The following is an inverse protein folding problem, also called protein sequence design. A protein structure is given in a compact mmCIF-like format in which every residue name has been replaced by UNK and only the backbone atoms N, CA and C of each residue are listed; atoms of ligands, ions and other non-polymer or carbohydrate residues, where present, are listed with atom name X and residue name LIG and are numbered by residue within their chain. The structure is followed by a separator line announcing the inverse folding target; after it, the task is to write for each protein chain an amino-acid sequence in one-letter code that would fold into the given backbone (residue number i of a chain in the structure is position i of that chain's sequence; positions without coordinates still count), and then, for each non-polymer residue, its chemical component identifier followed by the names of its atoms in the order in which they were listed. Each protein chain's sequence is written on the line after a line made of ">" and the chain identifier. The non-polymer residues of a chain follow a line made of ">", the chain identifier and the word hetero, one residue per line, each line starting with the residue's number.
data_IF_875539934840
#
_entry.id   IF_875539934840
#
_cell.length_a   1.000
_cell.length_b   1.000
_cell.length_c   1.000
_cell.angle_alpha   90.00
_cell.angle_beta   90.00
_cell.angle_gamma   90.00
#
_symmetry.space_group_name_H-M   'P 1'
#
loop_
_entity.id
_entity.type
_entity.pdbx_description
1 polymer ?
#
# COMPACT_ATOMS: atom_id res chain seq x y z
N UNK A 1 11.70 27.69 6.47
CA UNK A 1 12.31 26.56 6.59
C UNK A 1 12.13 25.95 5.08
N UNK A 2 12.61 25.63 4.66
CA UNK A 2 12.48 24.11 3.69
C UNK A 2 12.02 23.16 4.29
N UNK A 3 10.75 22.46 3.75
CA UNK A 3 10.08 21.56 4.07
C UNK A 3 11.35 20.25 4.26
N UNK A 4 10.96 19.40 4.90
CA UNK A 4 11.69 17.96 4.40
C UNK A 4 11.95 17.84 3.80
N UNK A 5 13.05 17.01 2.93
CA UNK A 5 13.22 16.47 1.20
C UNK A 5 12.20 14.86 1.72
N UNK A 6 12.12 14.76 -0.08
CA UNK A 6 11.61 13.38 0.09
C UNK A 6 12.23 12.05 0.72
N UNK A 7 13.41 12.43 0.55
CA UNK A 7 14.12 10.80 1.34
C UNK A 7 14.07 10.89 2.54
N UNK A 8 14.40 12.44 3.28
CA UNK A 8 13.46 12.09 4.53
C UNK A 8 12.16 11.51 5.27
N UNK A 9 11.33 11.81 4.26
CA UNK A 9 9.96 10.92 4.68
C UNK A 9 9.94 9.71 3.95
N UNK A 10 10.51 9.55 3.00
CA UNK A 10 11.17 7.65 2.52
C UNK A 10 11.33 7.31 3.56
N UNK A 11 12.61 7.81 4.67
CA UNK A 11 13.22 6.77 5.70
C UNK A 11 12.00 6.90 6.56
N UNK A 12 11.21 7.75 7.53
CA UNK A 12 9.94 7.91 8.23
C UNK A 12 9.10 6.69 7.63
N UNK A 13 8.71 6.67 6.35
CA UNK A 13 7.93 5.89 6.27
C UNK A 13 8.29 4.20 6.00
N UNK A 14 9.64 4.05 5.68
CA UNK A 14 10.43 2.76 5.81
C UNK A 14 10.20 2.27 7.54
N UNK A 15 10.70 3.20 8.63
CA UNK A 15 10.65 2.80 9.77
C UNK A 15 9.17 2.36 10.18
N UNK A 16 8.31 3.46 9.92
CA UNK A 16 6.56 3.22 10.04
C UNK A 16 6.20 1.84 9.54
N UNK A 17 6.26 1.57 8.49
CA UNK A 17 5.94 -0.03 7.87
C UNK A 17 6.59 -0.88 8.19
N UNK A 18 8.12 -0.95 8.75
CA UNK A 18 8.10 -2.18 9.61
C UNK A 18 7.68 -2.22 11.30
N UNK A 19 7.06 -0.63 11.72
CA UNK A 19 6.65 -1.16 12.90
C UNK A 19 5.24 -1.77 12.62
N UNK A 20 4.68 -0.99 11.73
CA UNK A 20 3.23 -1.84 11.10
C UNK A 20 3.30 -3.01 11.07
N UNK A 21 4.14 -3.59 10.54
CA UNK A 21 4.47 -5.17 10.19
C UNK A 21 4.94 -6.01 11.46
N UNK A 22 5.65 -5.84 12.52
CA UNK A 22 5.81 -5.83 14.39
C UNK A 22 3.92 -6.03 14.66
N UNK A 23 3.58 -5.08 14.38
CA UNK A 23 2.28 -5.56 14.88
C UNK A 23 1.38 -6.48 14.04
N UNK A 24 1.24 -6.34 13.22
CA UNK A 24 0.12 -6.90 12.13
C UNK A 24 0.70 -8.65 12.42
N UNK A 25 2.41 -8.92 12.58
CA UNK A 25 2.47 -10.56 12.97
C UNK A 25 2.24 -10.70 13.79
N UNK A 26 1.67 -10.25 15.03
CA UNK A 26 0.83 -10.93 16.36
C UNK A 26 -0.45 -11.03 15.97
N UNK A 27 -0.97 -10.51 15.53
CA UNK A 27 -2.50 -10.59 14.64
C UNK A 27 -2.39 -11.93 13.76
N UNK A 28 -1.94 -11.75 12.57
CA UNK A 28 -1.04 -12.99 11.87
C UNK A 28 -1.62 -14.31 11.79
N UNK A 29 -2.42 -14.91 11.88
CA UNK A 29 -2.94 -16.01 12.21
C UNK A 29 -3.74 -16.53 13.82
N UNK A 30 -3.82 -15.29 14.49
CA UNK A 30 -4.14 -15.46 16.12
C UNK A 30 -5.53 -15.40 15.82
N UNK A 31 -6.42 -15.20 14.77
CA UNK A 31 -7.58 -15.20 15.07
C UNK A 31 -8.02 -13.90 15.26
N UNK A 32 -7.72 -12.67 14.64
CA UNK A 32 -8.18 -11.29 15.23
C UNK A 32 -9.67 -11.56 15.00
N UNK A 33 -10.33 -10.38 15.80
CA UNK A 33 -11.45 -9.79 15.39
C UNK A 33 -12.28 -9.38 14.09
N UNK A 34 -12.76 -9.24 13.56
CA UNK A 34 -13.81 -8.91 12.44
C UNK A 34 -14.44 -8.22 12.48
N UNK A 35 -14.75 -7.39 11.70
CA UNK A 35 -16.08 -6.48 11.55
C UNK A 35 -16.57 -6.41 10.11
N UNK A 36 -17.44 -6.24 9.74
CA UNK A 36 -17.81 -5.66 8.42
C UNK A 36 -17.82 -4.24 8.65
N UNK A 37 -17.37 -3.44 7.32
CA UNK A 37 -17.55 -1.71 7.61
C UNK A 37 -18.89 -1.16 7.13
N UNK A 38 -19.92 -0.47 7.43
CA UNK A 38 -20.50 0.33 7.43
C UNK A 38 -20.36 0.37 5.57
N UNK A 39 -22.01 0.48 4.95
CA UNK A 39 -21.77 0.24 2.92
C UNK A 39 -21.33 -0.58 2.74
N UNK A 40 -20.95 -2.12 2.93
CA UNK A 40 -20.47 -3.09 2.44
C UNK A 40 -18.79 -2.91 2.01
N UNK A 41 -18.69 -1.28 2.02
CA UNK A 41 -16.75 -1.37 2.19
C UNK A 41 -15.96 -2.93 2.41
N UNK A 42 -16.03 -4.15 2.48
CA UNK A 42 -15.47 -4.80 3.37
C UNK A 42 -14.84 -5.36 4.63
N UNK A 43 -14.07 -6.17 5.06
CA UNK A 43 -14.15 -6.16 6.12
C UNK A 43 -12.88 -5.52 7.00
N UNK A 44 -13.44 -5.80 8.11
CA UNK A 44 -11.82 -4.40 9.07
C UNK A 44 -11.31 -5.81 10.04
N UNK A 45 -10.26 -5.58 10.35
CA UNK A 45 -9.64 -6.67 11.62
C UNK A 45 -8.83 -5.53 12.49
N UNK A 46 -9.19 -6.15 13.84
CA UNK A 46 -8.37 -5.39 15.04
C UNK A 46 -7.39 -5.25 14.93
N UNK A 47 -6.40 -5.86 13.65
CA UNK A 47 -4.83 -5.72 12.91
C UNK A 47 -4.82 -4.15 12.65
N UNK A 48 -5.81 -4.12 11.39
CA UNK A 48 -6.34 -2.66 10.90
C UNK A 48 -5.74 -1.64 11.71
N UNK A 49 -7.14 -2.15 12.65
CA UNK A 49 -6.97 -0.62 13.67
C UNK A 49 -6.01 -0.67 14.23
N UNK A 50 -5.54 -1.46 14.85
CA UNK A 50 -4.40 -1.32 16.13
C UNK A 50 -2.77 -0.64 15.03
N UNK A 51 -2.81 -0.96 13.23
CA UNK A 51 -1.94 -0.73 12.73
C UNK A 51 -2.07 0.59 12.53
N UNK A 52 -3.47 1.33 11.88
CA UNK A 52 -4.01 2.62 11.75
C UNK A 52 -3.40 3.80 12.62
N UNK A 53 -4.02 3.08 13.84
CA UNK A 53 -3.65 3.81 15.18
C UNK A 53 -1.99 4.03 15.62
N UNK A 54 -1.51 2.96 15.59
CA UNK A 54 0.43 3.50 15.38
C UNK A 54 0.75 4.11 13.84
N UNK A 55 0.57 4.15 13.00
CA UNK A 55 0.99 4.62 11.69
C UNK A 55 0.72 6.29 11.92
N UNK A 56 -0.50 6.51 12.82
CA UNK A 56 -1.08 7.99 12.98
C UNK A 56 -0.07 8.61 14.17
N UNK A 57 -0.24 8.43 15.27
CA UNK A 57 0.41 8.72 16.46
C UNK A 57 1.89 9.01 15.55
N UNK A 58 2.62 7.72 14.83
CA UNK A 58 3.85 8.21 15.03
C UNK A 58 4.21 8.79 13.69
N UNK A 59 3.55 9.13 12.44
CA UNK A 59 3.93 10.01 11.45
C UNK A 59 3.30 11.46 11.65
N UNK A 60 1.99 11.36 12.33
CA UNK A 60 1.58 12.69 12.55
C UNK A 60 2.32 13.48 13.87
N UNK A 61 3.16 12.92 14.66
CA UNK A 61 3.77 13.24 15.58
C UNK A 61 5.46 13.66 15.01
N UNK A 62 5.97 12.89 13.69
CA UNK A 62 7.17 13.61 13.11
C UNK A 62 6.80 14.41 12.37
N UNK A 63 5.71 14.91 11.94
CA UNK A 63 5.37 16.02 11.03
C UNK A 63 3.71 16.36 11.58
N UNK A 64 3.94 17.12 12.07
CA UNK A 64 2.63 17.99 12.67
C UNK A 64 2.13 18.77 11.73
N UNK A 65 2.51 18.99 10.68
CA UNK A 65 1.87 19.74 9.45
C UNK A 65 1.16 19.03 8.37
N UNK A 66 1.48 17.87 8.45
CA UNK A 66 0.87 17.23 7.30
C UNK A 66 -0.37 16.67 7.49
N UNK A 67 -1.49 16.73 6.13
CA UNK A 67 -2.35 15.65 6.38
C UNK A 67 -2.38 14.42 6.06
N UNK A 68 -3.64 13.62 7.35
CA UNK A 68 -3.56 12.32 7.32
C UNK A 68 -4.76 11.87 6.35
N UNK A 69 -4.48 10.88 5.51
CA UNK A 69 -5.53 10.30 4.42
C UNK A 69 -5.33 8.70 4.74
N UNK A 70 -6.25 8.31 6.02
CA UNK A 70 -6.54 6.70 5.88
C UNK A 70 -7.67 5.54 5.28
N UNK A 71 -7.32 4.45 5.11
CA UNK A 71 -8.58 3.90 4.95
C UNK A 71 -9.43 3.47 6.05
N UNK A 72 -9.01 3.50 7.02
CA UNK A 72 -9.36 2.95 8.57
C UNK A 72 -10.12 4.47 9.28
N UNK A 73 -9.45 5.38 8.92
CA UNK A 73 -9.90 6.74 9.78
C UNK A 73 -11.13 7.57 8.82
N UNK A 74 -11.42 8.05 9.43
CA UNK A 74 -12.88 8.84 8.69
C UNK A 74 -12.15 10.02 8.19
N UNK A 75 -12.46 10.47 7.18
CA UNK A 75 -11.42 11.47 5.89
C UNK A 75 -12.42 12.51 6.58
N UNK A 76 -11.30 13.74 6.73
CA UNK A 76 -11.85 15.45 7.48
C UNK A 76 -11.34 15.95 6.03
N UNK A 77 -12.08 17.15 5.92
CA UNK A 77 -11.31 18.45 5.18
C UNK A 77 -10.26 19.32 5.48
N UNK A 78 -10.18 18.85 6.74
CA UNK A 78 -8.82 19.23 7.46
C UNK A 78 -7.50 19.37 6.56
N UNK A 79 -7.17 17.45 5.90
CA UNK A 79 -6.22 17.40 5.26
C UNK A 79 -5.56 18.84 3.93
N UNK A 80 -6.94 18.83 3.16
CA UNK A 80 -7.01 19.44 1.91
C UNK A 80 -6.58 21.11 2.12
N UNK A 81 -5.90 21.11 3.61
CA UNK A 81 -5.48 22.62 3.65
C UNK A 81 -3.72 22.24 4.36
N UNK A 82 -3.38 21.32 4.01
CA UNK A 82 -2.09 20.87 4.88
C UNK A 82 -1.04 20.72 2.67
N UNK A 83 0.01 20.94 3.07
CA UNK A 83 0.56 21.58 1.80
C UNK A 83 1.28 19.74 1.53
N UNK A 84 1.22 18.92 2.14
CA UNK A 84 1.30 17.69 2.25
C UNK A 84 0.64 16.24 2.81
N UNK A 85 0.53 15.39 2.50
CA UNK A 85 -0.99 14.46 3.35
C UNK A 85 -0.06 13.13 3.25
N UNK A 86 -0.10 12.55 4.44
CA UNK A 86 0.51 10.93 4.12
C UNK A 86 -1.00 10.51 4.32
N UNK A 87 -0.40 9.48 2.72
CA UNK A 87 -1.83 7.99 2.33
C UNK A 87 -1.78 6.91 2.58
N UNK A 88 -2.39 6.20 3.77
CA UNK A 88 -2.67 5.22 4.44
C UNK A 88 -3.45 3.94 3.89
N UNK A 89 -3.06 2.75 3.74
CA UNK A 89 -3.90 1.50 3.72
C UNK A 89 -3.36 0.92 4.73
N UNK A 90 -3.50 0.29 6.01
CA UNK A 90 -2.77 0.22 7.22
C UNK A 90 -2.89 -1.43 6.61
N UNK A 91 -3.67 -2.08 6.16
CA UNK A 91 -3.65 -3.61 5.38
C UNK A 91 -4.74 -4.18 4.74
N UNK A 92 -3.42 -3.61 3.38
CA UNK A 92 -3.74 -3.62 1.79
C UNK A 92 -4.12 -4.96 1.14
N UNK A 93 -5.27 -5.76 1.26
CA UNK A 93 -5.69 -7.31 1.38
C UNK A 93 -5.83 -7.68 2.50
N UNK A 94 -6.52 -7.43 3.74
CA UNK A 94 -7.54 -7.88 4.23
C UNK A 94 -8.31 -9.16 4.74
N UNK A 95 -9.13 -9.45 3.63
CA UNK A 95 -9.37 -10.54 3.42
C UNK A 95 -8.38 -12.12 2.91
N UNK A 96 -7.51 -11.58 2.62
CA UNK A 96 -6.22 -12.49 2.47
C UNK A 96 -5.05 -12.40 3.74
N UNK A 97 -5.28 -11.42 4.83
CA UNK A 97 -4.95 -11.47 5.75
C UNK A 97 -5.79 -12.58 7.13
N UNK A 98 -6.99 -12.13 6.97
CA UNK A 98 -8.12 -13.07 7.50
C UNK A 98 -7.81 -14.72 7.22
N UNK A 99 -7.60 -14.94 5.77
CA UNK A 99 -7.45 -15.93 5.74
C UNK A 99 -6.17 -16.77 5.47
N UNK A 100 -5.56 -16.10 6.51
CA UNK A 100 -3.82 -16.41 6.59
C UNK A 100 -3.01 -16.40 5.16
N UNK A 101 -3.24 -16.10 4.45
CA UNK A 101 -2.24 -15.52 3.39
C UNK A 101 -1.46 -14.82 3.75
N UNK A 102 -0.24 -14.82 2.84
CA UNK A 102 1.18 -14.11 3.60
C UNK A 102 1.33 -12.90 2.36
N UNK A 103 0.11 -12.42 1.63
CA UNK A 103 -0.13 -11.69 0.58
C UNK A 103 -0.65 -10.58 0.98
N UNK A 104 -0.90 -9.77 1.71
CA UNK A 104 -1.10 -8.59 2.53
C UNK A 104 -0.12 -7.52 2.53
N UNK A 105 -0.29 -6.62 2.49
CA UNK A 105 1.01 -5.75 2.93
C UNK A 105 0.24 -4.08 3.34
N UNK A 106 1.26 -3.33 4.20
CA UNK A 106 1.61 -2.33 4.50
C UNK A 106 1.73 -1.06 3.27
N UNK A 107 0.80 -0.19 2.71
CA UNK A 107 0.72 0.42 2.06
C UNK A 107 0.64 2.16 2.67
N UNK A 108 1.98 2.87 2.48
CA UNK A 108 2.13 3.96 2.66
C UNK A 108 2.26 5.31 1.98
N UNK A 109 2.05 6.32 1.59
CA UNK A 109 3.06 7.47 0.84
C UNK A 109 2.80 9.02 1.46
N UNK A 110 3.44 9.89 0.98
CA UNK A 110 3.45 10.97 1.25
C UNK A 110 2.91 11.62 -0.23
N UNK A 111 2.18 12.14 -0.38
CA UNK A 111 1.58 13.32 -1.58
C UNK A 111 1.99 14.77 -1.43
N UNK A 112 2.33 15.97 -2.20
CA UNK A 112 2.70 16.95 -2.15
C UNK A 112 1.97 17.61 -3.33
N UNK A 113 0.76 18.60 -3.31
CA UNK A 113 0.38 19.23 -4.37
C UNK A 113 -0.12 17.85 -5.33
N UNK A 114 -0.94 17.11 -5.11
CA UNK A 114 -1.66 15.77 -5.19
C UNK A 114 -0.37 14.39 -5.82
N UNK A 115 0.70 14.88 -6.22
CA UNK A 115 1.61 14.01 -6.79
C UNK A 115 2.30 13.37 -5.47
N UNK A 116 2.33 11.98 -5.22
CA UNK A 116 3.33 11.27 -4.73
C UNK A 116 4.47 11.77 -4.62
N UNK A 117 5.12 12.02 -3.66
CA UNK A 117 6.98 12.32 -3.65
C UNK A 117 7.26 11.17 -3.07
N UNK A 118 6.84 10.36 -1.98
CA UNK A 118 7.30 9.13 -1.44
C UNK A 118 6.27 8.06 -1.38
N UNK A 119 6.94 6.74 -1.29
CA UNK A 119 6.21 5.22 -1.08
C UNK A 119 6.52 4.59 -0.27
N UNK A 120 6.19 3.64 0.20
CA UNK A 120 6.43 2.41 0.70
C UNK A 120 5.11 1.46 0.31
N UNK A 121 5.63 0.04 -0.25
CA UNK A 121 4.72 -1.25 0.29
C UNK A 121 5.52 -1.70 0.79
N UNK A 122 5.20 -2.91 2.12
CA UNK A 122 5.69 -3.64 2.73
C UNK A 122 5.14 -5.16 3.13
N UNK A 123 5.16 -5.96 2.51
CA UNK A 123 4.84 -7.23 2.95
C UNK A 123 5.57 -7.94 4.45
N UNK A 124 4.96 -7.79 5.53
CA UNK A 124 6.38 -8.17 6.27
C UNK A 124 6.17 -9.78 6.63
N UNK A 125 5.21 -10.44 5.98
CA UNK A 125 5.61 -11.95 6.34
C UNK A 125 6.42 -12.28 5.51
N UNK A 126 6.53 -11.71 3.85
CA UNK A 126 7.16 -12.47 3.15
C UNK A 126 8.32 -11.50 2.96
N UNK A 127 9.12 -10.69 3.88
CA UNK A 127 10.15 -10.09 4.11
C UNK A 127 10.82 -8.79 2.80
N UNK A 128 8.89 -8.08 2.38
CA UNK A 128 9.49 -7.56 0.95
C UNK A 128 9.40 -5.86 0.89
N UNK A 129 10.13 -5.28 1.09
CA UNK A 129 9.85 -4.00 1.45
C UNK A 129 10.37 -3.18 -0.06
N UNK A 130 9.14 -2.44 -0.86
CA UNK A 130 9.42 -1.72 -2.01
C UNK A 130 9.31 -0.36 -1.19
N UNK A 131 10.37 0.65 -1.76
CA UNK A 131 10.41 2.00 -1.87
C UNK A 131 10.99 2.45 -2.29
N UNK A 132 10.04 3.91 -3.44
CA UNK A 132 10.41 4.75 -4.09
C UNK A 132 10.42 6.19 -3.67
N UNK A 133 11.22 7.28 -4.25
CA UNK A 133 10.92 8.43 -3.91
C UNK A 133 10.88 9.12 -5.26
N UNK A 134 10.42 10.13 -5.48
CA UNK A 134 10.98 11.17 -6.61
C UNK A 134 11.57 11.27 -7.18
N UNK A 135 12.19 11.27 -8.39
CA UNK A 135 13.33 11.41 -9.21
C UNK A 135 14.84 10.28 -8.36
N UNK A 136 14.41 9.76 -7.40
CA UNK A 136 15.45 8.63 -6.57
C UNK A 136 15.41 7.07 -7.20
N UNK A 137 14.25 7.00 -8.39
CA UNK A 137 14.07 5.57 -8.34
C UNK A 137 13.42 4.32 -6.68
N UNK A 138 12.99 3.59 -7.58
CA UNK A 138 12.48 2.55 -6.72
C UNK A 138 13.39 1.38 -6.16
N UNK A 139 13.32 0.76 -4.93
CA UNK A 139 13.64 -0.44 -4.58
C UNK A 139 13.59 -1.63 -4.22
N UNK A 140 13.65 -2.44 -4.21
CA UNK A 140 13.43 -4.13 -3.33
C UNK A 140 14.24 -4.30 -2.22
N UNK A 141 13.80 -4.07 -0.99
CA UNK A 141 14.62 -4.71 0.05
C UNK A 141 16.59 -3.86 0.08
N UNK A 142 16.15 -2.58 -0.63
CA UNK A 142 17.49 -1.47 -0.68
C UNK A 142 18.34 -1.93 -2.26
N UNK A 143 17.53 -2.98 -2.80
CA UNK A 143 18.19 -3.60 -3.86
C UNK A 143 17.44 -2.79 -4.87
N UNK A 144 17.89 -1.94 -5.89
CA UNK A 144 17.37 -1.26 -7.01
C UNK A 144 16.41 -1.98 -8.18
N UNK A 145 15.24 -1.69 -8.22
CA UNK A 145 14.17 -2.83 -9.54
C UNK A 145 13.80 -1.57 -10.44
N UNK A 146 13.39 -2.15 -11.65
CA UNK A 146 13.17 -0.91 -12.75
C UNK A 146 11.98 -2.26 -13.31
N UNK A 147 10.91 -1.59 -14.13
CA UNK A 147 9.89 -1.64 -15.21
C UNK A 147 10.43 -2.82 -16.00
N UNK A 148 9.76 -3.73 -16.42
CA UNK A 148 10.71 -4.48 -17.32
C UNK A 148 10.09 -3.72 -18.53
N UNK A 149 11.94 -4.04 -19.58
CA UNK A 149 11.59 -2.98 -20.87
C UNK A 149 10.61 -4.18 -22.00
N UNK A 150 9.38 -4.79 -21.67
CA UNK A 150 8.90 -5.56 -22.44
C UNK A 150 7.74 -4.12 -23.16
N UNK A 151 7.57 -4.37 -24.27
CA UNK A 151 6.44 -3.59 -25.42
C UNK A 151 5.66 -4.37 -26.16
N UNK A 152 5.55 -5.80 -25.89
CA UNK A 152 4.46 -5.96 -26.83
C UNK A 152 3.69 -7.12 -25.54
N UNK A 153 1.78 -6.74 -25.92
CA UNK A 153 1.14 -7.37 -24.54
C UNK A 153 1.21 -9.13 -25.34
N UNK A 154 1.23 -9.40 -26.28
CA UNK A 154 1.74 -10.93 -26.78
C UNK A 154 2.61 -11.84 -25.82
N UNK A 155 1.83 -12.56 -24.82
CA UNK A 155 3.14 -13.62 -24.06
C UNK A 155 3.27 -12.86 -22.99
N UNK A 156 3.11 -11.80 -22.65
CA UNK A 156 2.97 -10.90 -21.46
C UNK A 156 2.37 -11.94 -20.23
N UNK A 157 3.04 -11.60 -19.01
CA UNK A 157 2.31 -12.08 -17.64
C UNK A 157 1.93 -10.43 -16.86
N UNK A 158 0.24 -10.82 -16.59
CA UNK A 158 -0.02 -9.75 -16.17
C UNK A 158 -0.32 -10.51 -14.73
N UNK A 159 -0.65 -8.89 -14.12
CA UNK A 159 -1.07 -9.26 -12.65
C UNK A 159 -2.47 -8.26 -12.35
N UNK A 160 -3.66 -9.62 -12.59
CA UNK A 160 -5.14 -8.85 -12.79
C UNK A 160 -6.21 -9.98 -12.20
N UNK A 161 -7.16 -9.69 -11.62
CA UNK A 161 -8.20 -10.86 -11.38
C UNK A 161 -9.24 -11.37 -12.54
N UNK A 162 -9.92 -12.61 -12.26
CA UNK A 162 -10.31 -12.95 -13.49
C UNK A 162 -11.31 -12.00 -14.44
N UNK A 163 -11.99 -11.11 -13.67
CA UNK A 163 -13.06 -10.08 -14.48
C UNK A 163 -12.03 -9.06 -14.94
N UNK A 164 -11.07 -8.95 -14.92
CA UNK A 164 -10.58 -7.86 -15.64
C UNK A 164 -9.82 -8.70 -17.29
N UNK A 165 -9.79 -9.36 -17.79
CA UNK A 165 -10.09 -10.27 -18.81
C UNK A 165 -11.19 -10.83 -19.38
N UNK A 166 -12.29 -10.17 -18.70
CA UNK A 166 -13.86 -10.37 -19.31
C UNK A 166 -13.64 -9.70 -20.65
N UNK A 167 -14.63 -9.97 -21.40
CA UNK A 167 -15.25 -9.19 -23.05
C UNK A 167 -15.41 -7.67 -22.74
N UNK A 168 -16.06 -7.16 -21.87
CA UNK A 168 -16.00 -6.00 -21.54
C UNK A 168 -15.21 -5.23 -21.57
N UNK A 169 -13.54 -5.67 -21.02
CA UNK A 169 -12.72 -4.97 -21.43
C UNK A 169 -11.78 -5.34 -22.09
N UNK A 170 -11.99 -6.17 -23.30
CA UNK A 170 -11.47 -6.44 -24.38
C UNK A 170 -12.42 -7.28 -25.54
N UNK A 171 -12.84 -6.08 -26.03
CA UNK A 171 -14.09 -6.05 -27.62
C UNK A 171 -13.22 -6.99 -28.45
N UNK A 172 -12.08 -6.92 -28.52
CA UNK A 172 -10.93 -7.69 -29.59
C UNK A 172 -10.52 -9.08 -29.71
N UNK A 173 -10.87 -9.99 -28.40
CA UNK A 173 -10.64 -10.88 -27.98
C UNK A 173 -9.13 -10.48 -26.84
N UNK A 174 -9.19 -11.42 -25.67
CA UNK A 174 -8.08 -11.17 -24.88
C UNK A 174 -6.77 -11.67 -25.53
N UNK A 175 -5.76 -11.38 -25.61
CA UNK A 175 -4.52 -11.67 -26.22
C UNK A 175 -3.89 -13.16 -25.98
N UNK A 176 -2.63 -13.93 -25.89
CA UNK A 176 -2.17 -14.87 -25.47
C UNK A 176 -1.20 -13.92 -24.05
N UNK A 177 -1.99 -13.78 -22.97
CA UNK A 177 -1.33 -13.37 -21.60
C UNK A 177 -1.24 -14.59 -20.55
N UNK A 178 -0.42 -14.33 -20.02
CA UNK A 178 -0.47 -15.26 -19.34
C UNK A 178 -0.60 -15.04 -17.50
N UNK A 179 -1.87 -14.76 -16.85
CA UNK A 179 -2.55 -14.38 -15.45
C UNK A 179 -2.08 -15.13 -14.21
N UNK A 180 -1.17 -13.96 -13.26
CA UNK A 180 -0.90 -14.01 -12.22
C UNK A 180 -2.21 -13.63 -11.40
N UNK A 181 -2.26 -13.12 -10.01
CA UNK A 181 -2.95 -12.83 -9.17
C UNK A 181 -2.50 -12.74 -8.23
N UNK A 182 -2.36 -11.64 -7.00
CA UNK A 182 -2.43 -11.23 -5.62
C UNK A 182 -3.55 -10.33 -5.37
N UNK A 183 -3.66 -10.84 -4.32
CA UNK A 183 -4.27 -10.00 -3.15
C UNK A 183 -4.48 -8.67 -3.23
N UNK A 184 -3.30 -8.25 -2.55
CA UNK A 184 -2.88 -7.16 -2.37
C UNK A 184 -3.05 -6.41 -3.52
N UNK A 185 -3.44 -4.94 -3.84
CA UNK A 185 -3.38 -4.06 -4.50
C UNK A 185 -2.45 -3.72 -4.82
N UNK A 186 -1.71 -2.85 -3.92
CA UNK A 186 -0.30 -2.22 -3.53
C UNK A 186 0.44 -2.82 -3.87
N UNK A 187 0.58 -4.35 -3.40
CA UNK A 187 2.10 -5.47 -4.09
C UNK A 187 1.39 -5.63 -5.42
N UNK A 188 0.20 -5.74 -5.92
CA UNK A 188 0.28 -5.82 -7.48
C UNK A 188 0.85 -4.51 -8.04
N UNK A 189 1.23 -3.58 -7.95
CA UNK A 189 1.41 -2.25 -8.63
C UNK A 189 2.96 -2.41 -8.19
N UNK A 190 3.64 -2.99 -6.81
CA UNK A 190 4.81 -2.93 -6.74
C UNK A 190 5.70 -3.74 -7.47
N UNK A 191 5.56 -4.98 -8.16
CA UNK A 191 5.77 -5.71 -8.75
C UNK A 191 5.83 -5.63 -10.28
#
# INVERSE_FOLDING_TARGET
>A
MPGPDAAEDLALLVEAARGAGRIAARYFRDEPEVWDKPDGAGPVTEADLAVDDMLRDRLCAARPGYGWLSEETPDTAARLSADRVFIVDPIDGTKAFIEGSSAFSHSLAVAEAGEVIAAVVYLPIRGKLYAAQRGGGATLNDAPVRAAARRRLDGAEILANKHTLGPAHWPRGVPPLTRAYRPSLAYRMAL
#
